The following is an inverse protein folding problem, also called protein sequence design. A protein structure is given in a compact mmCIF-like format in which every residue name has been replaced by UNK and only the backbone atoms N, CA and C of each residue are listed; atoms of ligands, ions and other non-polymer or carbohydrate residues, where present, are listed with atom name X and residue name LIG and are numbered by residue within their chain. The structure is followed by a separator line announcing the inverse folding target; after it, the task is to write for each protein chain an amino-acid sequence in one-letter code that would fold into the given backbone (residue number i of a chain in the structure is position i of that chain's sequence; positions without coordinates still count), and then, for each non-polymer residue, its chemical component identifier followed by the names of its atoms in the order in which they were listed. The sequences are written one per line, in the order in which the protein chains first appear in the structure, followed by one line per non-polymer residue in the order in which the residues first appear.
data_IF_526392894324
#
_entry.id   IF_526392894324
#
_cell.length_a   1.000
_cell.length_b   1.000
_cell.length_c   1.000
_cell.angle_alpha   90.00
_cell.angle_beta   90.00
_cell.angle_gamma   90.00
#
_symmetry.space_group_name_H-M   'P 1'
#
loop_
_entity.id
_entity.type
_entity.pdbx_description
1 polymer ?
#
# COMPACT_ATOMS: atom_id res chain seq x y z
N UNK A 1 37.14 -9.06 -4.72
CA UNK A 1 36.16 -10.17 -4.02
C UNK A 1 34.86 -9.86 -2.57
N UNK A 2 34.59 -9.21 -2.95
CA UNK A 2 33.03 -8.56 -1.39
C UNK A 2 32.16 -8.72 -2.22
N UNK A 3 31.87 -8.27 -3.15
CA UNK A 3 30.14 -7.75 -3.86
C UNK A 3 29.55 -9.55 -3.77
N UNK A 4 29.56 -10.64 -4.10
CA UNK A 4 29.18 -11.63 -3.74
C UNK A 4 28.60 -12.44 -2.15
N UNK A 5 29.86 -12.05 -1.80
CA UNK A 5 29.47 -12.14 -0.08
C UNK A 5 28.26 -11.46 0.35
N UNK A 6 28.43 -10.19 -0.09
CA UNK A 6 27.19 -9.44 0.34
C UNK A 6 26.01 -9.43 0.12
N UNK A 7 25.73 -9.97 -1.24
CA UNK A 7 24.72 -10.03 -1.79
C UNK A 7 23.52 -11.61 -0.99
N UNK A 8 24.48 -13.06 -1.11
CA UNK A 8 24.43 -13.95 -0.43
C UNK A 8 23.78 -13.78 1.06
N UNK A 9 24.21 -12.79 1.42
CA UNK A 9 23.73 -12.53 3.12
C UNK A 9 22.75 -11.77 3.35
N UNK A 10 22.42 -11.53 2.11
CA UNK A 10 21.25 -9.96 1.70
C UNK A 10 20.25 -11.11 1.77
N UNK A 11 20.32 -12.30 0.70
CA UNK A 11 19.47 -12.92 0.03
C UNK A 11 19.03 -13.75 1.25
N UNK A 12 19.90 -14.26 2.48
CA UNK A 12 19.80 -15.26 3.27
C UNK A 12 19.15 -14.55 4.62
N UNK A 13 19.19 -13.14 4.62
CA UNK A 13 18.25 -12.37 5.84
C UNK A 13 17.09 -11.90 5.50
N UNK A 14 16.47 -11.81 3.97
CA UNK A 14 15.15 -11.94 3.41
C UNK A 14 15.05 -13.11 3.36
N UNK A 15 15.27 -14.87 3.54
CA UNK A 15 14.94 -15.26 3.50
C UNK A 15 14.49 -16.03 4.75
N UNK A 16 15.29 -15.60 5.44
CA UNK A 16 14.74 -15.35 6.94
C UNK A 16 14.13 -14.81 7.69
N UNK A 17 13.53 -13.81 7.33
CA UNK A 17 12.75 -12.93 7.31
C UNK A 17 11.26 -13.64 6.97
N UNK A 18 11.23 -14.11 5.19
CA UNK A 18 9.87 -14.56 4.91
C UNK A 18 9.36 -16.03 5.64
N UNK A 19 10.38 -16.78 6.14
CA UNK A 19 10.46 -17.75 7.19
C UNK A 19 9.28 -17.16 8.15
N UNK A 20 9.59 -16.08 9.15
CA UNK A 20 8.71 -15.49 10.15
C UNK A 20 7.59 -15.32 9.53
N UNK A 21 6.89 -14.90 8.46
CA UNK A 21 5.79 -14.55 8.24
C UNK A 21 4.83 -16.43 8.44
N UNK A 22 5.38 -17.30 8.38
CA UNK A 22 4.89 -18.44 9.11
C UNK A 22 5.11 -18.96 10.92
N UNK A 23 5.97 -17.84 11.58
CA UNK A 23 5.33 -17.82 12.92
C UNK A 23 3.97 -18.10 13.30
N UNK A 24 3.91 -18.70 14.60
CA UNK A 24 2.85 -18.87 15.06
C UNK A 24 2.20 -17.71 16.29
N UNK A 25 3.23 -16.82 16.42
CA UNK A 25 3.30 -15.69 17.28
C UNK A 25 2.99 -14.61 15.98
N UNK A 26 1.93 -13.79 16.16
CA UNK A 26 1.06 -12.67 15.39
C UNK A 26 1.91 -11.57 15.44
N UNK A 27 2.73 -11.27 16.63
CA UNK A 27 3.47 -10.08 16.75
C UNK A 27 4.80 -10.30 15.48
N UNK A 28 4.94 -11.43 15.96
CA UNK A 28 6.49 -11.69 14.64
C UNK A 28 6.03 -11.52 13.31
N UNK A 29 4.95 -12.17 13.00
CA UNK A 29 4.07 -12.16 11.71
C UNK A 29 3.88 -10.84 11.66
N UNK A 30 3.79 -10.10 12.37
CA UNK A 30 3.09 -8.46 12.15
C UNK A 30 4.40 -7.64 11.49
N UNK A 31 5.28 -7.67 12.49
CA UNK A 31 6.86 -7.60 12.57
C UNK A 31 7.62 -7.71 11.17
N UNK A 32 7.25 -8.96 10.74
CA UNK A 32 7.91 -9.29 9.09
C UNK A 32 7.16 -8.83 8.38
N UNK A 33 5.38 -8.58 8.46
CA UNK A 33 5.33 -7.74 7.39
C UNK A 33 5.51 -6.39 6.91
N UNK A 34 5.65 -5.80 7.83
CA UNK A 34 5.89 -4.38 8.19
C UNK A 34 7.26 -4.31 7.87
N UNK A 35 8.61 -5.25 8.42
CA UNK A 35 9.81 -4.95 7.15
C UNK A 35 9.60 -5.33 5.99
N UNK A 36 8.98 -6.15 5.60
CA UNK A 36 8.74 -5.89 4.05
C UNK A 36 8.18 -4.63 2.93
N UNK A 37 6.73 -4.62 4.03
CA UNK A 37 6.24 -2.98 3.85
C UNK A 37 7.45 -1.58 3.21
N UNK A 38 8.24 -1.89 4.52
CA UNK A 38 9.22 -1.02 4.61
C UNK A 38 9.98 -0.89 3.40
N UNK A 39 10.97 -2.15 3.08
CA UNK A 39 11.37 -2.10 2.16
C UNK A 39 11.16 -2.41 0.68
N UNK A 40 9.52 -3.22 0.31
CA UNK A 40 8.98 -2.71 -0.57
C UNK A 40 8.64 -1.26 -0.73
N UNK A 41 8.51 0.20 -0.02
CA UNK A 41 8.16 1.07 -0.60
C UNK A 41 9.29 1.86 -0.86
N UNK A 42 10.68 1.38 -0.61
CA UNK A 42 11.59 2.71 -0.82
C UNK A 42 12.36 2.52 -1.92
N UNK A 43 12.36 1.60 -2.83
CA UNK A 43 12.48 1.13 -4.31
C UNK A 43 11.65 0.10 -5.42
N UNK A 44 11.61 0.58 -6.49
CA UNK A 44 11.13 -0.22 -7.32
C UNK A 44 12.15 -1.40 -7.52
N UNK A 45 13.01 -1.89 -7.29
CA UNK A 45 14.27 -2.65 -7.46
C UNK A 45 13.77 -3.44 -6.93
N UNK A 46 13.57 -3.31 -4.91
CA UNK A 46 13.38 -4.13 -4.04
C UNK A 46 11.85 -4.24 -4.20
N UNK A 47 11.01 -3.90 -4.58
CA UNK A 47 9.39 -4.18 -4.57
C UNK A 47 9.43 -5.59 -5.64
N UNK A 48 10.00 -5.28 -6.95
CA UNK A 48 10.09 -6.13 -8.25
C UNK A 48 11.27 -7.62 -7.72
N UNK A 49 11.72 -7.06 -6.83
CA UNK A 49 12.55 -8.35 -6.32
C UNK A 49 11.89 -9.45 -5.39
N UNK A 50 10.91 -8.77 -3.94
CA UNK A 50 9.84 -9.60 -3.37
C UNK A 50 9.08 -10.19 -4.41
N UNK A 51 8.76 -9.43 -5.39
CA UNK A 51 7.46 -10.01 -6.48
C UNK A 51 8.11 -11.24 -7.30
N UNK A 52 9.25 -11.09 -7.66
CA UNK A 52 10.05 -12.36 -8.28
C UNK A 52 10.83 -13.54 -7.51
N UNK A 53 10.78 -13.52 -6.62
CA UNK A 53 11.23 -14.89 -5.10
C UNK A 53 9.91 -15.28 -4.91
N UNK A 54 8.60 -14.86 -4.58
CA UNK A 54 7.49 -15.40 -4.80
C UNK A 54 7.11 -14.91 -3.05
N UNK A 55 7.48 -13.55 -3.03
CA UNK A 55 7.06 -13.06 -1.27
C UNK A 55 5.76 -12.21 -1.29
N UNK A 56 6.03 -11.51 -2.24
CA UNK A 56 4.52 -10.71 -2.36
C UNK A 56 3.10 -12.02 -2.80
N UNK A 57 3.58 -13.08 -3.22
CA UNK A 57 2.00 -14.07 -3.40
C UNK A 57 2.50 -14.76 -1.95
N UNK A 58 3.27 -15.21 -1.72
CA UNK A 58 2.94 -15.55 0.11
C UNK A 58 2.53 -14.13 1.03
N UNK A 59 2.68 -12.99 0.95
CA UNK A 59 1.76 -11.89 1.67
C UNK A 59 0.41 -11.99 0.95
N UNK A 60 -0.24 -12.21 -0.32
CA UNK A 60 -1.63 -12.23 -0.57
C UNK A 60 -2.35 -13.36 -0.29
N UNK A 61 -1.42 -14.24 -0.29
CA UNK A 61 -2.00 -15.74 0.13
C UNK A 61 -2.16 -15.90 1.95
N UNK A 62 -1.66 -15.07 2.51
CA UNK A 62 -2.15 -14.43 3.93
C UNK A 62 -3.40 -13.78 4.08
N UNK A 63 -3.31 -12.41 3.55
CA UNK A 63 -4.09 -11.53 3.67
C UNK A 63 -5.18 -12.35 3.16
N UNK A 64 -5.48 -13.33 1.67
CA UNK A 64 -6.81 -13.72 1.70
C UNK A 64 -7.36 -14.82 2.85
N UNK A 65 -6.24 -15.66 3.67
CA UNK A 65 -6.95 -16.31 4.39
C UNK A 65 -7.25 -15.23 5.66
N UNK A 66 -6.89 -14.26 5.93
CA UNK A 66 -7.55 -13.38 7.17
C UNK A 66 -8.71 -12.85 6.74
N UNK A 67 -9.26 -12.47 5.28
CA UNK A 67 -10.41 -12.27 4.78
C UNK A 67 -11.36 -13.37 5.42
N UNK A 68 -11.06 -14.68 5.24
CA UNK A 68 -12.11 -15.82 5.65
C UNK A 68 -12.20 -16.18 7.05
N UNK A 69 -11.68 -15.51 8.02
CA UNK A 69 -11.09 -15.81 9.17
C UNK A 69 -10.86 -14.37 10.12
N UNK A 70 -12.12 -14.26 10.59
CA UNK A 70 -12.54 -13.20 11.59
C UNK A 70 -11.28 -13.05 13.18
N UNK A 71 -11.04 -13.72 13.33
CA UNK A 71 -9.87 -14.43 14.92
C UNK A 71 -8.60 -14.12 14.18
N UNK A 72 -8.07 -13.72 12.85
CA UNK A 72 -6.85 -13.15 12.96
C UNK A 72 -6.89 -11.50 12.48
N UNK A 73 -7.69 -10.89 13.29
CA UNK A 73 -7.60 -9.36 12.88
C UNK A 73 -6.61 -8.44 12.97
N UNK A 74 -5.84 -9.05 13.74
CA UNK A 74 -4.30 -8.32 13.48
C UNK A 74 -3.31 -7.82 12.39
N UNK A 75 -3.39 -9.16 11.70
CA UNK A 75 -2.74 -9.33 10.73
C UNK A 75 -3.45 -8.77 9.41
N UNK A 76 -4.63 -8.51 9.31
CA UNK A 76 -4.96 -8.12 7.89
C UNK A 76 -5.01 -6.32 8.16
N UNK A 77 -4.91 -5.58 8.92
CA UNK A 77 -4.31 -4.28 8.73
C UNK A 77 -3.08 -3.99 8.95
N UNK A 78 -1.79 -4.67 8.94
CA UNK A 78 -0.30 -5.10 8.23
C UNK A 78 -0.77 -5.13 7.08
N UNK A 79 -1.23 -6.57 6.50
CA UNK A 79 -1.08 -6.82 5.22
C UNK A 79 -1.99 -5.70 4.12
N UNK A 80 -3.03 -4.55 4.43
CA UNK A 80 -3.33 -3.83 4.05
C UNK A 80 -1.88 -2.81 3.66
N UNK A 81 -1.61 -2.40 4.66
CA UNK A 81 -0.45 -1.39 4.94
C UNK A 81 0.71 -1.78 4.13
N UNK A 82 0.87 -3.00 4.07
CA UNK A 82 1.97 -3.60 2.90
C UNK A 82 2.17 -3.00 1.74
N UNK A 83 0.40 -3.61 1.12
CA UNK A 83 0.24 -3.17 -0.10
C UNK A 83 0.05 -2.31 -0.71
N UNK A 84 -0.42 -0.90 0.24
CA UNK A 84 -1.00 0.11 0.17
C UNK A 84 0.88 0.61 -0.06
N UNK A 85 2.42 0.24 0.71
CA UNK A 85 3.13 0.38 0.35
C UNK A 85 4.09 -0.24 -0.95
N UNK A 86 3.82 -1.42 -1.41
CA UNK A 86 4.41 -2.15 -2.95
C UNK A 86 3.63 -0.89 -3.90
N UNK A 87 2.32 -0.45 -3.73
CA UNK A 87 1.91 0.84 -4.66
C UNK A 87 2.93 1.45 -4.91
N UNK A 88 3.18 1.71 -3.75
CA UNK A 88 3.56 3.10 -4.07
C UNK A 88 5.39 3.19 -5.11
N UNK A 89 6.24 2.04 -4.95
CA UNK A 89 6.96 1.84 -5.52
C UNK A 89 6.77 1.13 -7.27
N UNK A 90 5.61 0.23 -6.96
CA UNK A 90 5.16 -1.23 -7.98
C UNK A 90 3.85 -0.87 -8.21
N UNK A 91 2.95 0.29 -8.78
CA UNK A 91 1.41 0.27 -8.86
C UNK A 91 0.92 -0.63 -9.88
N UNK A 92 1.86 -1.02 -11.32
CA UNK A 92 1.68 -2.14 -11.55
C UNK A 92 1.00 -3.64 -11.52
N UNK A 93 2.28 -3.80 -10.43
CA UNK A 93 1.73 -5.12 -9.79
C UNK A 93 -0.03 -5.33 -9.69
N UNK A 94 -0.51 -4.85 -8.94
CA UNK A 94 -1.75 -4.08 -8.18
C UNK A 94 -3.05 -5.60 -8.92
N UNK A 95 -3.27 -5.44 -10.17
CA UNK A 95 -3.60 -6.17 -11.11
C UNK A 95 -3.92 -7.57 -10.67
N UNK A 96 -2.44 -7.92 -10.12
CA UNK A 96 -2.24 -9.69 -9.90
C UNK A 96 -2.77 -9.78 -8.25
N UNK A 97 -3.40 -8.62 -7.46
CA UNK A 97 -3.59 -8.69 -6.09
C UNK A 97 -5.06 -8.26 -6.19
N UNK A 98 -5.99 -8.45 -6.74
CA UNK A 98 -7.21 -7.50 -6.89
C UNK A 98 -8.30 -7.47 -5.09
N UNK A 99 -7.75 -8.39 -4.66
CA UNK A 99 -9.11 -8.88 -3.38
C UNK A 99 -7.80 -7.22 -2.32
N UNK A 100 -6.87 -7.03 -2.62
CA UNK A 100 -6.28 -6.07 -1.64
C UNK A 100 -7.27 -4.46 -2.53
N UNK A 101 -7.36 -4.33 -3.50
CA UNK A 101 -7.90 -3.09 -3.88
C UNK A 101 -9.92 -3.14 -3.28
N UNK A 102 -10.70 -4.44 -3.55
CA UNK A 102 -11.50 -4.36 -3.03
C UNK A 102 -11.94 -4.36 -1.83
N UNK A 103 -10.76 -4.70 -0.73
CA UNK A 103 -10.86 -4.76 0.66
C UNK A 103 -10.55 -3.68 0.93
N UNK A 104 -9.68 -2.70 0.38
CA UNK A 104 -9.24 -1.48 0.33
C UNK A 104 -10.72 -0.44 -0.03
N UNK A 105 -11.42 -0.31 -0.91
CA UNK A 105 -12.27 0.12 -1.30
C UNK A 105 -13.51 0.02 -0.20
N UNK A 106 -13.87 -1.45 0.31
CA UNK A 106 -15.14 -2.14 0.55
C UNK A 106 -14.64 -1.09 2.68
N UNK A 107 -13.23 -1.01 2.94
CA UNK A 107 -13.02 -0.17 4.11
C UNK A 107 -12.97 1.16 3.98
N UNK A 108 -13.01 1.77 2.73
CA UNK A 108 -13.36 2.96 2.49
C UNK A 108 -14.72 3.47 2.40
N UNK A 109 -15.61 2.63 1.95
CA UNK A 109 -16.60 2.81 1.96
C UNK A 109 -17.84 2.37 3.03
N UNK A 110 -17.27 1.42 3.94
CA UNK A 110 -17.71 1.35 5.27
C UNK A 110 -17.10 1.84 6.75
N UNK A 111 -16.23 3.29 6.20
CA UNK A 111 -15.35 3.71 7.05
C UNK A 111 -16.10 4.30 8.49
N UNK A 112 -17.23 4.49 8.07
CA UNK A 112 -18.27 4.99 9.54
C UNK A 112 -18.22 3.89 10.36
N UNK A 113 -18.63 2.58 10.02
CA UNK A 113 -18.44 1.62 10.79
C UNK A 113 -16.88 0.82 11.59
N UNK A 114 -16.13 1.81 11.18
CA UNK A 114 -14.51 1.02 11.37
C UNK A 114 -14.12 2.17 13.09
N UNK A 115 -13.50 1.32 13.64
CA UNK A 115 -12.96 1.97 14.77
C UNK A 115 -11.95 3.21 13.99
N UNK A 116 -11.35 4.26 15.19
CA UNK A 116 -10.12 5.17 14.76
C UNK A 116 -9.28 5.00 13.76
N UNK A 117 -8.49 3.50 14.33
CA UNK A 117 -7.34 3.18 13.62
C UNK A 117 -7.13 2.51 12.27
N UNK A 118 -8.56 1.72 12.13
CA UNK A 118 -8.61 0.93 10.77
C UNK A 118 -9.04 2.41 9.38
N UNK A 119 -10.18 3.12 10.20
CA UNK A 119 -10.40 4.20 9.31
C UNK A 119 -8.78 4.92 9.17
N UNK A 120 -8.51 5.43 10.05
CA UNK A 120 -7.29 6.27 9.47
C UNK A 120 -6.47 5.45 8.64
N UNK A 121 -6.23 3.92 8.47
CA UNK A 121 -5.45 2.88 7.83
C UNK A 121 -6.13 2.83 6.69
N UNK A 122 -7.80 2.74 6.42
CA UNK A 122 -8.11 2.61 4.72
C UNK A 122 -7.90 4.15 4.43
N UNK A 123 -7.98 5.31 4.88
CA UNK A 123 -7.75 6.54 4.12
C UNK A 123 -6.12 7.23 3.67
N UNK A 124 -5.07 6.18 4.90
CA UNK A 124 -3.40 6.78 4.23
C UNK A 124 -3.56 5.89 3.45
N UNK A 125 -3.99 4.16 3.17
CA UNK A 125 -3.68 3.38 2.27
C UNK A 125 -3.99 4.26 0.65
N UNK A 126 -5.20 4.53 0.57
CA UNK A 126 -5.73 4.86 -0.22
C UNK A 126 -5.31 5.94 -1.01
N UNK A 127 -4.88 6.59 -0.18
CA UNK A 127 -3.94 8.30 -0.51
C UNK A 127 -2.32 7.68 -0.49
N UNK A 128 -1.98 6.56 -0.60
CA UNK A 128 -0.81 6.08 -0.70
C UNK A 128 -1.01 5.38 -2.22
N UNK A 129 -1.95 4.72 -2.76
CA UNK A 129 -2.40 3.83 -4.03
C UNK A 129 -2.33 5.06 -4.75
N UNK A 130 -3.19 6.44 -4.18
CA UNK A 130 -2.90 7.29 -4.99
C UNK A 130 -2.27 8.55 -5.55
N UNK A 131 -0.85 8.29 -4.57
CA UNK A 131 0.29 8.88 -4.46
C UNK A 131 1.32 9.40 -5.58
N UNK A 132 0.75 8.87 -6.75
CA UNK A 132 2.01 9.01 -8.28
C UNK A 132 0.93 9.26 -8.99
N UNK A 133 1.67 10.05 -9.96
CA UNK A 133 0.99 10.14 -11.37
C UNK A 133 0.33 8.72 -12.08
N UNK A 134 1.24 7.95 -11.97
CA UNK A 134 1.08 6.35 -12.72
C UNK A 134 -0.01 6.08 -11.69
N UNK A 135 0.20 6.12 -10.43
CA UNK A 135 -1.02 5.71 -9.59
C UNK A 135 -2.26 5.88 -9.65
N UNK A 136 -2.17 7.34 -9.98
CA UNK A 136 -3.82 8.20 -10.14
C UNK A 136 -4.15 8.02 -11.44
N UNK A 137 -3.27 7.56 -12.76
CA UNK A 137 -3.76 6.93 -14.13
C UNK A 137 -4.26 5.26 -13.55
N UNK A 138 -3.43 4.52 -13.09
CA UNK A 138 -3.98 3.07 -12.56
C UNK A 138 -5.83 3.18 -12.00
N UNK A 139 -5.50 4.08 -11.26
CA UNK A 139 -7.24 4.14 -10.26
C UNK A 139 -8.53 4.45 -11.28
N UNK A 140 -7.83 5.43 -12.03
CA UNK A 140 -8.89 5.86 -13.02
C UNK A 140 -9.42 4.94 -13.96
N UNK A 141 -8.26 4.40 -14.76
CA UNK A 141 -8.39 2.86 -15.55
C UNK A 141 -9.29 1.72 -14.75
N UNK A 142 -8.76 1.45 -13.24
CA UNK A 142 -10.17 0.53 -12.13
C UNK A 142 -11.61 0.79 -12.00
N UNK A 143 -11.63 2.49 -12.19
CA UNK A 143 -12.78 2.95 -12.09
C UNK A 143 -13.47 3.00 -13.46
N UNK A 144 -12.96 3.16 -14.33
CA UNK A 144 -13.92 3.17 -15.71
C UNK A 144 -13.95 1.88 -16.38
N UNK A 145 -12.85 0.73 -15.70
CA UNK A 145 -13.47 -0.66 -16.10
C UNK A 145 -13.94 -2.02 -14.56
N UNK A 146 -13.77 -1.65 -13.57
CA UNK A 146 -14.61 -2.31 -12.61
C UNK A 146 -15.44 -1.91 -11.93
N UNK A 147 -16.63 -2.21 -11.43
CA UNK A 147 -17.83 -1.81 -10.81
C UNK A 147 -17.35 -1.77 -8.60
N UNK A 148 -16.17 -2.35 -8.58
CA UNK A 148 -15.91 -2.51 -7.23
C UNK A 148 -14.90 -1.09 -6.97
N UNK A 149 -14.21 -0.42 -8.05
CA UNK A 149 -13.05 0.78 -7.92
C UNK A 149 -14.08 1.99 -8.16
N UNK A 150 -14.98 2.49 -7.62
CA UNK A 150 -16.03 3.83 -7.55
C UNK A 150 -14.83 4.76 -6.94
N UNK A 151 -14.23 5.02 -7.47
CA UNK A 151 -13.59 6.60 -6.85
C UNK A 151 -13.98 7.52 -6.36
N UNK A 152 -15.08 8.14 -7.13
CA UNK A 152 -16.29 8.92 -7.13
C UNK A 152 -16.58 9.06 -5.81
N UNK A 153 -17.51 7.25 -5.38
CA UNK A 153 -17.98 7.26 -3.77
C UNK A 153 -16.55 7.52 -2.96
N UNK A 154 -15.27 6.61 -3.32
CA UNK A 154 -14.17 7.18 -2.29
C UNK A 154 -13.68 8.28 -1.95
N UNK A 155 -13.91 9.32 -3.05
CA UNK A 155 -13.91 10.52 -2.97
C UNK A 155 -14.71 11.56 -1.98
N UNK A 156 -16.12 11.24 -2.19
CA UNK A 156 -17.05 10.92 -1.33
C UNK A 156 -17.33 11.06 -0.01
N UNK A 157 -16.42 9.58 0.31
CA UNK A 157 -15.99 8.97 2.01
C UNK A 157 -15.29 10.24 2.19
N UNK A 158 -14.19 10.34 1.77
CA UNK A 158 -13.00 11.65 2.13
C UNK A 158 -13.80 12.72 2.47
N UNK A 159 -14.88 13.55 1.73
CA UNK A 159 -15.27 14.46 2.12
C UNK A 159 -16.23 14.39 3.67
N UNK A 160 -16.99 13.38 3.43
CA UNK A 160 -17.93 12.96 5.20
C UNK A 160 -16.90 12.87 6.18
N UNK A 161 -16.12 12.19 6.07
CA UNK A 161 -14.60 11.71 6.60
C UNK A 161 -14.16 12.55 7.23
N UNK A 162 -13.75 14.40 6.60
CA UNK A 162 -13.22 15.19 6.89
C UNK A 162 -14.28 16.12 7.64
N UNK A 163 -15.74 16.48 7.35
CA UNK A 163 -16.67 16.70 7.48
C UNK A 163 -17.50 16.31 9.19
N UNK A 164 -17.18 14.84 9.45
CA UNK A 164 -18.03 14.35 10.85
C UNK A 164 -17.17 14.11 11.28
N UNK A 165 -15.58 13.57 11.46
CA UNK A 165 -15.17 13.19 11.81
C UNK A 165 -14.63 13.72 13.41
N UNK A 166 -13.90 13.49 14.89
CA UNK A 166 -13.08 13.83 15.67
C UNK A 166 -12.04 14.76 15.01
N UNK A 167 -11.69 16.08 15.51
CA UNK A 167 -10.80 16.70 15.07
C UNK A 167 -9.90 16.21 14.73
N UNK A 168 -8.89 15.30 15.09
CA UNK A 168 -7.33 15.01 15.02
C UNK A 168 -7.86 13.75 13.73
N UNK A 169 -9.04 12.93 14.10
CA UNK A 169 -9.14 11.89 12.41
C UNK A 169 -9.38 12.97 11.20
N UNK A 170 -10.41 14.37 11.55
CA UNK A 170 -10.03 15.36 10.38
C UNK A 170 -9.01 15.78 10.11
N UNK A 171 -8.13 16.20 10.89
CA UNK A 171 -6.64 16.73 10.17
C UNK A 171 -6.14 15.19 9.34
N UNK A 172 -5.91 14.40 10.26
CA UNK A 172 -5.32 13.12 9.60
C UNK A 172 -5.80 13.06 7.64
N UNK A 173 -7.22 13.01 7.94
CA UNK A 173 -7.95 12.70 6.59
C UNK A 173 -7.55 13.62 5.37
N UNK A 174 -7.69 14.94 5.94
CA UNK A 174 -7.63 16.20 5.12
C UNK A 174 -5.75 15.84 4.96
N UNK A 175 -4.84 15.40 5.58
CA UNK A 175 -3.76 15.17 5.30
C UNK A 175 -3.30 14.04 4.04
N UNK A 176 -4.02 12.98 4.49
CA UNK A 176 -4.31 11.75 3.33
C UNK A 176 -4.85 12.36 2.10
N UNK A 177 -5.80 13.22 1.56
CA UNK A 177 -6.37 13.84 0.45
C UNK A 177 -5.29 14.93 0.05
N UNK A 178 -4.97 15.37 0.62
CA UNK A 178 -3.51 15.96 0.37
C UNK A 178 -2.68 15.74 -0.80
N UNK A 179 -2.26 14.34 0.66
CA UNK A 179 -1.13 13.78 -0.61
C UNK A 179 -1.68 13.02 -1.89
N UNK A 180 -2.75 12.59 -2.00
CA UNK A 180 -3.31 12.14 -2.98
C UNK A 180 -3.21 12.86 -4.02
N UNK A 181 -4.04 14.32 -3.73
CA UNK A 181 -4.27 15.24 -4.84
C UNK A 181 -2.87 15.94 -5.25
N UNK A 182 -2.09 15.72 -4.46
CA UNK A 182 -0.40 16.45 -4.42
C UNK A 182 -0.28 15.98 -6.30
N UNK A 183 0.73 16.82 -6.94
CA UNK A 183 1.34 16.57 -8.74
C UNK A 183 2.75 16.80 -8.21
N UNK A 184 3.29 16.18 -7.80
CA UNK A 184 4.55 15.11 -7.79
C UNK A 184 5.28 16.13 -9.47
N UNK A 185 5.30 16.82 -9.81
CA UNK A 185 5.90 17.06 -11.06
C UNK A 185 7.26 16.37 -11.18
N UNK A 186 7.48 15.58 -11.61
CA UNK A 186 9.10 14.92 -12.18
C UNK A 186 9.03 15.44 -13.26
N UNK A 187 10.04 16.29 -13.64
CA UNK A 187 10.83 17.65 -13.97
C UNK A 187 10.07 17.54 -16.25
N UNK A 188 9.82 18.80 -15.67
CA UNK A 188 10.02 19.77 -16.94
C UNK A 188 9.76 21.19 -16.85
N UNK A 189 10.62 21.80 -15.87
CA UNK A 189 11.15 22.89 -15.97
C UNK A 189 12.72 23.64 -15.81
N UNK A 190 13.43 22.96 -15.29
CA UNK A 190 14.82 23.40 -15.16
C UNK A 190 15.84 22.17 -15.58
N UNK A 191 15.90 22.06 -16.38
CA UNK A 191 16.91 21.14 -16.99
C UNK A 191 16.78 22.04 -18.80
N UNK A 192 15.87 22.19 -19.37
CA UNK A 192 16.03 22.96 -20.47
C UNK A 192 16.86 24.49 -20.77
N UNK A 193 16.11 24.95 -19.45
CA UNK A 193 16.87 26.16 -19.84
C UNK A 193 18.43 26.04 -19.42
N UNK A 194 19.72 25.43 -19.87
CA UNK A 194 21.08 25.20 -19.26
C UNK A 194 22.00 24.80 -20.42
N UNK A 195 21.27 24.38 -21.25
CA UNK A 195 21.90 23.59 -22.45
C UNK A 195 20.84 24.84 -23.79
N UNK A 196 21.52 26.08 -23.71
CA UNK A 196 21.46 26.73 -24.67
C UNK A 196 22.06 28.00 -24.43
N UNK A 197 23.15 28.03 -24.22
CA UNK A 197 24.35 29.00 -24.90
C UNK A 197 25.43 28.29 -25.17
#
# INVERSE_FOLDING_TARGET
MKEGDDLHKIANLINRLAEELGSTDILIQINAVEMFADGASQKASTAKYLLSIGIVDHLNRLFIQCMDQPDTGFLYPALIKFFGHLSVSNVECLPQFPKFLDSLFDLIYHFDRLDASLRLLAFDTLAAVGSTDRAKKFLDRQHNNCTQCDMRRAMNAFGVAIASGPLDLRVRHINALSMMLEVKNEAKVMMHLFIRD
#
